data_IF_970916389295
#
_entry.id   IF_970916389295
#
_cell.length_a   1.000
_cell.length_b   1.000
_cell.length_c   1.000
_cell.angle_alpha   90.00
_cell.angle_beta   90.00
_cell.angle_gamma   90.00
#
_symmetry.space_group_name_H-M   'P 1'
#
loop_
_entity.id
_entity.type
_entity.pdbx_description
1 polymer ?
#
# COMPACT_ATOMS: atom_id res chain seq x y z
N UNK A 1 -10.95 -18.25 10.25
CA UNK A 1 -12.21 -17.27 11.15
C UNK A 1 -12.48 -16.35 9.90
N UNK A 2 -13.59 -16.77 9.27
CA UNK A 2 -13.70 -15.53 7.66
C UNK A 2 -14.02 -14.03 8.18
N UNK A 3 -13.10 -13.15 7.74
CA UNK A 3 -13.61 -11.77 8.25
C UNK A 3 -15.30 -11.47 7.52
N UNK A 4 -16.05 -11.13 8.23
CA UNK A 4 -17.26 -10.29 7.69
C UNK A 4 -17.18 -9.64 6.53
N UNK A 5 -17.86 -9.84 5.35
CA UNK A 5 -17.56 -8.79 4.02
C UNK A 5 -17.99 -7.60 4.52
N UNK A 6 -18.91 -6.87 5.59
CA UNK A 6 -18.80 -5.71 5.85
C UNK A 6 -17.66 -5.28 6.65
N UNK A 7 -16.43 -6.06 7.48
CA UNK A 7 -15.58 -5.28 7.47
C UNK A 7 -14.34 -4.70 6.73
N UNK A 8 -14.69 -5.98 5.30
CA UNK A 8 -13.78 -5.13 4.41
C UNK A 8 -14.63 -4.63 3.29
N UNK A 9 -15.77 -4.21 3.67
CA UNK A 9 -16.45 -2.98 2.59
C UNK A 9 -16.18 -1.40 3.69
N UNK A 10 -16.52 -1.78 5.06
CA UNK A 10 -16.39 -0.69 5.62
C UNK A 10 -14.84 0.09 5.76
N UNK A 11 -13.87 -1.17 5.88
CA UNK A 11 -12.12 -0.88 5.45
C UNK A 11 -12.26 0.10 4.12
N UNK A 12 -12.88 -0.61 2.93
CA UNK A 12 -12.74 -0.27 1.48
C UNK A 12 -13.18 1.18 1.38
N UNK A 13 -14.40 1.81 2.00
CA UNK A 13 -15.19 2.61 2.35
C UNK A 13 -14.24 4.30 2.93
N UNK A 14 -13.88 3.55 3.73
CA UNK A 14 -12.68 4.46 4.93
C UNK A 14 -11.66 5.00 4.34
N UNK A 15 -11.07 4.12 3.32
CA UNK A 15 -9.44 4.01 2.61
C UNK A 15 -9.75 5.45 1.22
N UNK A 16 -11.36 5.23 0.49
CA UNK A 16 -11.34 5.73 -0.57
C UNK A 16 -12.06 7.76 0.01
N UNK A 17 -11.88 7.65 1.31
CA UNK A 17 -12.54 9.21 1.73
C UNK A 17 -11.28 9.75 2.13
N UNK A 18 -10.13 9.37 2.33
CA UNK A 18 -9.27 9.78 2.76
C UNK A 18 -7.62 10.17 1.74
N UNK A 19 -6.96 11.18 1.79
CA UNK A 19 -5.38 11.56 0.82
C UNK A 19 -4.35 10.36 1.44
N UNK A 20 -4.92 8.86 0.78
CA UNK A 20 -3.64 8.24 0.96
C UNK A 20 -3.04 7.70 -0.12
N UNK A 21 -1.83 6.94 0.75
CA UNK A 21 -0.91 6.28 -0.49
C UNK A 21 -2.17 5.64 -1.40
N UNK A 22 -3.09 5.36 -1.30
CA UNK A 22 -4.53 4.36 -2.01
C UNK A 22 -5.01 5.09 -3.18
N UNK A 23 -5.07 6.10 -2.71
CA UNK A 23 -5.65 7.55 -3.99
C UNK A 23 -4.74 7.79 -4.74
N UNK A 24 -3.21 7.74 -4.48
CA UNK A 24 -2.24 8.14 -5.37
C UNK A 24 -1.68 7.20 -6.27
N UNK A 25 -1.84 5.68 -5.54
CA UNK A 25 -1.55 4.82 -6.20
C UNK A 25 -1.77 4.48 -7.74
N UNK A 26 -3.44 4.46 -7.90
CA UNK A 26 -3.94 4.05 -8.66
C UNK A 26 -3.41 5.12 -10.27
N UNK A 27 -3.54 6.44 -9.59
CA UNK A 27 -3.26 7.17 -10.63
C UNK A 27 -1.52 7.50 -11.41
N UNK A 28 -0.92 6.98 -10.57
CA UNK A 28 0.40 7.05 -10.97
C UNK A 28 1.37 8.06 -10.84
N UNK A 29 0.95 8.79 -9.60
CA UNK A 29 1.49 10.18 -9.08
C UNK A 29 2.27 9.99 -8.42
N UNK A 30 3.32 9.99 -8.80
CA UNK A 30 4.63 9.84 -8.53
C UNK A 30 5.45 11.03 -6.88
N UNK A 31 5.18 11.92 -7.68
CA UNK A 31 5.00 13.10 -6.68
C UNK A 31 4.45 13.34 -5.62
N UNK A 32 3.33 12.71 -5.95
CA UNK A 32 2.05 12.94 -4.47
C UNK A 32 2.42 11.55 -3.56
N UNK A 33 2.74 10.65 -4.03
CA UNK A 33 3.05 9.25 -3.43
C UNK A 33 4.66 9.62 -2.93
N UNK A 34 5.54 10.12 -3.28
CA UNK A 34 6.90 10.47 -2.76
C UNK A 34 6.25 11.47 -1.76
N UNK A 35 5.62 12.63 -1.33
CA UNK A 35 5.12 13.47 -0.41
C UNK A 35 4.42 12.95 0.56
N UNK A 36 3.49 11.88 0.04
CA UNK A 36 3.02 11.09 1.58
C UNK A 36 4.31 10.08 2.26
N UNK A 37 5.12 9.58 1.56
CA UNK A 37 6.01 8.70 2.20
C UNK A 37 6.86 9.35 2.96
N UNK A 38 7.53 10.70 1.91
CA UNK A 38 8.10 11.59 3.63
C UNK A 38 7.42 12.46 4.40
N UNK A 39 6.09 12.45 4.34
CA UNK A 39 5.29 12.86 5.64
C UNK A 39 4.86 11.71 6.49
N UNK A 40 5.21 10.89 6.01
CA UNK A 40 4.37 9.79 6.98
C UNK A 40 5.15 8.41 6.49
N UNK A 41 6.37 7.96 6.26
CA UNK A 41 7.32 6.98 6.21
C UNK A 41 6.64 5.50 6.66
N UNK A 42 5.60 5.52 7.68
CA UNK A 42 5.04 4.19 7.95
C UNK A 42 3.93 4.04 7.04
N UNK A 43 3.57 4.85 5.90
CA UNK A 43 2.77 4.43 5.06
C UNK A 43 2.79 3.49 4.23
N UNK A 44 3.72 3.22 4.24
CA UNK A 44 4.81 1.70 3.37
C UNK A 44 4.40 0.83 4.15
N UNK A 45 3.84 0.49 5.16
CA UNK A 45 3.18 -0.39 6.22
C UNK A 45 1.49 -1.03 5.98
N UNK A 46 0.88 0.20 5.21
CA UNK A 46 -0.23 0.03 5.40
C UNK A 46 -1.09 -0.75 4.50
N UNK A 47 -2.10 -1.25 4.83
CA UNK A 47 -2.95 -2.50 4.02
C UNK A 47 -4.09 -1.74 3.35
N UNK A 48 -3.98 -2.42 2.12
CA UNK A 48 -4.95 -1.77 1.19
C UNK A 48 -6.12 -3.06 1.59
N UNK A 49 -7.43 -2.86 0.78
CA UNK A 49 -8.58 -3.55 0.96
C UNK A 49 -8.29 -4.98 0.80
N UNK A 50 -7.48 -5.54 0.17
CA UNK A 50 -7.30 -6.54 0.27
C UNK A 50 -5.91 -7.19 0.38
N UNK A 51 -5.60 -6.56 1.56
CA UNK A 51 -3.96 -7.16 1.87
C UNK A 51 -3.08 -6.49 1.56
N UNK A 52 -3.03 -5.72 0.23
CA UNK A 52 -1.51 -5.87 -0.19
C UNK A 52 -1.39 -4.32 0.02
N UNK A 53 0.08 -4.35 0.15
CA UNK A 53 1.11 -3.26 0.43
C UNK A 53 1.21 -2.41 -0.60
N UNK A 54 1.81 -1.24 -0.72
CA UNK A 54 2.26 -0.42 -1.88
C UNK A 54 3.53 -0.67 -2.58
N UNK A 55 4.22 -1.75 -2.47
CA UNK A 55 5.25 -2.67 -3.07
C UNK A 55 4.41 -3.43 -3.59
N UNK A 56 3.63 -4.19 -3.29
CA UNK A 56 2.14 -5.08 -3.94
C UNK A 56 1.92 -4.33 -5.43
N UNK A 57 1.57 -3.16 -5.41
CA UNK A 57 1.14 -2.25 -6.44
C UNK A 57 1.79 -2.93 -8.18
N UNK A 58 3.39 -3.13 -7.83
CA UNK A 58 4.06 -3.35 -8.79
C UNK A 58 3.85 -4.61 -8.97
N UNK A 59 3.30 -5.82 -9.02
CA UNK A 59 2.74 -7.04 -9.09
C UNK A 59 1.26 -7.26 -10.10
N UNK A 60 0.87 -5.71 -9.24
CA UNK A 60 -0.94 -5.44 -10.04
C UNK A 60 -1.42 -5.25 -11.38
N UNK A 61 0.02 -3.78 -11.69
CA UNK A 61 0.02 -2.97 -13.16
C UNK A 61 1.30 -3.20 -13.64
N UNK A 62 2.31 -4.16 -13.42
CA UNK A 62 3.19 -4.68 -14.36
C UNK A 62 3.89 -3.79 -15.33
N UNK A 63 4.21 -2.24 -15.24
CA UNK A 63 4.84 -0.70 -15.65
C UNK A 63 6.01 -0.65 -15.35
N UNK A 64 6.43 0.07 -16.26
CA UNK A 64 7.82 0.84 -15.54
C UNK A 64 7.79 1.59 -14.28
N UNK A 65 6.69 2.64 -14.52
CA UNK A 65 6.46 3.24 -13.21
C UNK A 65 6.54 2.46 -11.99
N UNK A 66 5.55 1.61 -11.74
CA UNK A 66 5.46 0.66 -10.57
C UNK A 66 6.68 -0.20 -9.99
N UNK A 67 7.95 0.27 -11.32
CA UNK A 67 8.94 -0.76 -10.93
C UNK A 67 9.90 0.07 -10.63
N UNK A 68 9.92 1.46 -10.83
CA UNK A 68 10.87 2.49 -10.42
C UNK A 68 10.44 2.76 -8.82
N UNK A 69 8.87 2.72 -8.52
CA UNK A 69 8.20 3.32 -7.07
C UNK A 69 8.72 1.90 -6.53
N UNK A 70 8.61 0.70 -6.89
CA UNK A 70 9.08 -0.10 -6.30
C UNK A 70 10.55 -0.26 -5.97
N UNK A 71 11.14 -0.27 -6.99
CA UNK A 71 12.86 0.04 -6.64
C UNK A 71 13.36 0.83 -5.76
N UNK A 72 12.23 2.42 -5.93
CA UNK A 72 12.80 3.14 -5.09
C UNK A 72 12.25 2.72 -3.47
N UNK A 73 11.19 2.32 -3.55
CA UNK A 73 10.48 1.61 -1.79
C UNK A 73 11.45 0.76 -1.30
N UNK A 74 12.16 -0.08 -1.93
CA UNK A 74 13.16 -1.01 -1.33
C UNK A 74 14.55 -1.09 -1.75
N UNK A 75 14.83 0.11 -1.80
CA UNK A 75 15.97 0.88 -1.62
C UNK A 75 16.37 1.71 -0.79
N UNK A 76 14.92 2.18 -0.24
CA UNK A 76 14.90 3.20 0.99
C UNK A 76 14.61 2.25 2.05
N UNK A 77 13.68 1.46 1.95
CA UNK A 77 12.71 0.45 3.12
C UNK A 77 13.43 -0.54 2.76
N UNK A 78 14.42 -1.37 2.82
CA UNK A 78 14.73 -2.69 2.43
C UNK A 78 13.71 -4.08 3.26
N UNK A 79 13.43 -3.74 4.50
CA UNK A 79 12.83 -4.67 5.14
C UNK A 79 11.39 -4.75 4.72
N UNK A 80 11.04 -3.87 4.03
CA UNK A 80 9.71 -3.87 2.60
C UNK A 80 9.50 -5.53 2.71
N UNK A 81 10.38 -6.37 2.04
CA UNK A 81 9.95 -7.39 1.29
C UNK A 81 9.81 -8.52 2.48
N UNK A 82 10.62 -8.40 3.78
CA UNK A 82 10.71 -9.72 4.48
C UNK A 82 9.48 -9.11 5.45
N UNK A 83 9.25 -7.82 5.85
CA UNK A 83 7.96 -7.72 7.11
C UNK A 83 6.92 -8.02 6.83
N UNK A 84 6.36 -7.26 5.26
CA UNK A 84 5.12 -8.08 5.21
C UNK A 84 4.27 -9.16 5.09
N UNK A 85 5.62 -9.62 5.25
CA UNK A 85 4.67 -11.27 6.05
C UNK A 85 4.91 -11.93 7.02
N UNK A 86 5.37 -10.97 7.73
CA UNK A 86 5.55 -11.19 9.54
C UNK A 86 4.09 -10.32 10.31
N UNK A 87 3.51 -9.80 9.63
CA UNK A 87 2.58 -9.22 10.18
C UNK A 87 1.20 -9.94 9.59
N UNK A 88 -0.04 -9.96 10.80
CA UNK A 88 -1.15 -10.69 10.29
C UNK A 88 -2.23 -9.63 9.17
N UNK A 89 -2.28 -10.41 7.88
CA UNK A 89 -2.64 -9.60 6.73
C UNK A 89 -4.70 -8.45 7.26
N UNK A 90 -4.97 -9.34 8.43
CA UNK A 90 -6.45 -8.82 9.02
C UNK A 90 -6.46 -9.07 10.49
N UNK A 91 -6.43 -7.69 10.91
CA UNK A 91 -6.58 -7.55 12.80
C UNK A 91 -7.80 -7.87 13.33
N UNK A 92 -8.43 -8.53 14.41
CA UNK A 92 -9.18 -9.10 14.92
C UNK A 92 -9.00 -8.20 16.43
#
# INVERSE_FOLDING_TARGET
MNSSHADIELQTELMHKSDTIWTAMPKADKEAIEQIINTDPNVINVRGPVGECPIHMRFSHATEFYMDIARHLITRFPHIVTEIYNQPVYSY
#
